data_IF_705795484206
#
_entry.id   IF_705795484206
#
_cell.length_a   1.000
_cell.length_b   1.000
_cell.length_c   1.000
_cell.angle_alpha   90.00
_cell.angle_beta   90.00
_cell.angle_gamma   90.00
#
_symmetry.space_group_name_H-M   'P 1'
#
loop_
_entity.id
_entity.type
_entity.pdbx_description
1 polymer ?
#
# COMPACT_ATOMS: atom_id res chain seq x y z
N UNK A 1 48.71 -5.72 53.35
CA UNK A 1 48.86 -6.23 51.74
C UNK A 1 47.90 -5.34 50.73
N UNK A 2 48.88 -4.57 50.34
CA UNK A 2 48.24 -3.55 49.34
C UNK A 2 48.76 -4.07 48.09
N UNK A 3 47.81 -4.64 47.06
CA UNK A 3 47.94 -5.13 45.80
C UNK A 3 47.19 -3.89 45.29
N UNK A 4 48.53 -3.00 44.79
CA UNK A 4 47.88 -1.50 44.01
C UNK A 4 47.77 -2.05 42.61
N UNK A 5 47.05 -1.53 41.95
CA UNK A 5 46.64 -1.63 40.60
C UNK A 5 48.06 -1.53 39.90
N UNK A 6 48.12 -2.48 39.23
CA UNK A 6 49.68 -2.39 38.27
C UNK A 6 49.21 -1.12 36.99
N UNK A 7 50.15 -0.64 36.15
CA UNK A 7 50.10 -0.41 35.18
C UNK A 7 49.06 -0.79 33.91
N UNK A 8 49.90 -2.23 34.58
CA UNK A 8 49.62 -3.15 33.19
C UNK A 8 48.21 -3.24 32.88
N UNK A 9 47.68 -3.81 34.48
CA UNK A 9 46.51 -3.82 34.56
C UNK A 9 45.04 -3.21 33.89
N UNK A 10 45.83 -1.62 34.61
CA UNK A 10 45.08 -0.64 33.65
C UNK A 10 45.00 -0.57 32.21
N UNK A 11 45.88 -0.45 31.51
CA UNK A 11 46.16 -0.94 30.23
C UNK A 11 44.76 -1.82 29.59
N UNK A 12 44.78 -3.43 30.46
CA UNK A 12 43.91 -4.49 30.03
C UNK A 12 42.52 -4.35 30.40
N UNK A 13 42.36 -4.06 30.81
CA UNK A 13 40.90 -3.16 31.67
C UNK A 13 40.48 -2.02 30.44
N UNK A 14 41.30 -1.04 29.79
CA UNK A 14 40.91 -0.49 29.18
C UNK A 14 40.88 -0.98 27.68
N UNK A 15 41.89 -1.98 27.84
CA UNK A 15 41.88 -2.14 26.16
C UNK A 15 40.75 -3.07 26.07
N UNK A 16 40.09 -4.10 27.06
CA UNK A 16 38.81 -4.88 26.98
C UNK A 16 38.12 -4.25 26.80
N UNK A 17 37.44 -3.06 27.90
CA UNK A 17 36.45 -2.17 27.94
C UNK A 17 35.88 -1.57 26.65
N UNK A 18 37.19 -1.19 25.56
CA UNK A 18 37.21 -0.46 24.54
C UNK A 18 36.44 -1.62 23.49
N UNK A 19 36.99 -2.74 23.47
CA UNK A 19 35.97 -4.20 22.63
C UNK A 19 34.96 -4.12 22.89
N UNK A 20 34.58 -4.33 24.50
CA UNK A 20 33.22 -4.04 24.53
C UNK A 20 32.32 -3.44 24.40
N UNK A 21 32.43 -2.16 24.81
CA UNK A 21 32.25 -0.77 24.29
C UNK A 21 31.73 -0.67 22.46
N UNK A 22 32.52 -0.88 21.48
CA UNK A 22 32.48 -1.11 20.15
C UNK A 22 31.34 -2.50 19.69
N UNK A 23 31.39 -3.47 21.02
CA UNK A 23 30.64 -4.51 20.48
C UNK A 23 29.29 -3.93 20.57
N UNK A 24 29.25 -3.94 21.82
CA UNK A 24 27.61 -3.29 22.38
C UNK A 24 26.72 -1.99 21.36
N UNK A 25 28.03 -1.38 21.13
CA UNK A 25 27.47 -0.19 19.73
C UNK A 25 27.19 -0.49 18.41
N UNK A 26 27.85 -1.78 17.92
CA UNK A 26 27.07 -2.56 17.02
C UNK A 26 26.16 -3.39 17.09
N UNK A 27 25.65 -4.24 18.47
CA UNK A 27 24.76 -4.74 18.87
C UNK A 27 23.95 -4.12 18.49
N UNK A 28 23.48 -2.54 19.35
CA UNK A 28 22.14 -1.85 19.50
C UNK A 28 22.18 -1.64 18.33
N UNK A 29 22.93 -0.79 17.26
CA UNK A 29 22.72 -0.05 15.98
C UNK A 29 22.08 -1.70 14.85
N UNK A 30 22.61 -2.62 15.33
CA UNK A 30 22.22 -3.82 14.65
C UNK A 30 20.82 -4.41 15.01
N UNK A 31 20.61 -4.42 16.00
CA UNK A 31 19.19 -5.03 16.79
C UNK A 31 18.06 -3.69 16.76
N UNK A 32 18.35 -2.52 16.73
CA UNK A 32 17.31 -1.29 16.82
C UNK A 32 17.09 -0.65 15.53
N UNK A 33 17.61 -1.39 14.57
CA UNK A 33 17.52 -0.54 13.14
C UNK A 33 16.31 -1.23 12.76
N UNK A 34 16.33 -2.81 12.66
CA UNK A 34 15.36 -3.30 12.07
C UNK A 34 13.60 -3.30 12.01
N UNK A 35 13.44 -3.05 13.52
CA UNK A 35 12.39 -2.78 13.79
C UNK A 35 10.91 -1.40 13.85
N UNK A 36 11.73 -0.67 12.97
CA UNK A 36 11.12 0.44 13.01
C UNK A 36 10.51 0.46 11.36
N UNK A 37 11.23 -0.46 10.11
CA UNK A 37 10.60 -0.06 8.61
C UNK A 37 9.38 -1.06 8.47
N UNK A 38 9.57 -2.16 9.37
CA UNK A 38 8.24 -3.51 9.25
C UNK A 38 7.07 -2.26 9.65
N UNK A 39 7.34 -2.13 11.05
CA UNK A 39 6.15 -1.21 11.59
C UNK A 39 5.49 -0.43 10.87
N UNK A 40 6.12 0.60 9.96
CA UNK A 40 5.82 1.72 8.95
C UNK A 40 4.87 1.08 7.81
N UNK A 41 5.65 -0.02 7.24
CA UNK A 41 5.33 -0.67 6.28
C UNK A 41 3.76 -1.16 6.61
N UNK A 42 3.58 -1.76 7.76
CA UNK A 42 2.53 -2.48 8.32
C UNK A 42 1.45 -0.72 8.50
N UNK A 43 1.66 -0.27 9.00
CA UNK A 43 0.65 0.87 9.14
C UNK A 43 0.10 1.84 7.47
N UNK A 44 1.43 1.62 6.76
CA UNK A 44 1.01 2.03 5.31
C UNK A 44 -0.06 1.25 4.52
N UNK A 45 0.38 -0.08 4.92
CA UNK A 45 -0.63 -1.03 4.16
C UNK A 45 -2.66 -1.22 4.75
N UNK A 46 -2.33 -0.65 6.12
CA UNK A 46 -3.96 -0.62 6.69
C UNK A 46 -4.43 0.43 6.66
N UNK A 47 -3.51 1.46 6.40
CA UNK A 47 -4.08 2.85 5.79
C UNK A 47 -4.36 3.02 4.09
N UNK A 48 -3.99 2.24 3.40
CA UNK A 48 -4.06 2.24 1.58
C UNK A 48 -5.45 1.29 1.86
N UNK A 49 -5.74 -0.22 2.92
CA UNK A 49 -6.57 -0.85 2.89
C UNK A 49 -7.79 0.04 3.53
N UNK A 50 -7.45 0.13 4.62
CA UNK A 50 -8.71 1.48 5.42
C UNK A 50 -9.46 2.44 3.72
N UNK A 51 -8.30 2.73 2.99
CA UNK A 51 -9.25 3.87 2.27
C UNK A 51 -10.13 3.09 1.00
N UNK A 52 -9.30 1.83 0.82
CA UNK A 52 -9.86 0.88 -0.17
C UNK A 52 -11.02 -0.05 0.62
N UNK A 53 -11.00 0.45 1.93
CA UNK A 53 -12.82 -0.23 2.10
C UNK A 53 -13.65 1.01 2.27
N UNK A 54 -12.95 2.05 2.60
CA UNK A 54 -13.79 3.49 1.66
C UNK A 54 -14.51 3.63 0.47
N UNK A 55 -13.42 3.32 -0.45
CA UNK A 55 -14.14 3.21 -1.55
C UNK A 55 -15.32 2.07 -2.03
N UNK A 56 -15.04 0.77 -1.23
CA UNK A 56 -15.43 -0.38 -1.41
C UNK A 56 -17.18 0.25 -0.94
N UNK A 57 -17.07 0.91 0.12
CA UNK A 57 -18.13 1.26 0.77
C UNK A 57 -18.96 1.95 0.14
N UNK A 58 -18.65 2.99 -0.66
CA UNK A 58 -18.80 4.29 -1.50
C UNK A 58 -19.58 3.71 -2.80
N UNK A 59 -18.77 3.21 -3.35
CA UNK A 59 -19.06 1.96 -4.50
C UNK A 59 -20.51 1.00 -4.28
N UNK A 60 -20.31 0.34 -3.33
CA UNK A 60 -21.97 0.17 -2.70
C UNK A 60 -23.34 0.83 -2.49
N UNK A 61 -22.63 1.49 -1.88
CA UNK A 61 -23.49 2.63 -1.70
C UNK A 61 -24.08 3.33 -3.14
N UNK A 62 -23.30 3.46 -3.65
CA UNK A 62 -23.55 3.98 -4.90
C UNK A 62 -24.45 3.29 -6.14
N UNK A 63 -24.23 1.79 -6.14
CA UNK A 63 -24.91 0.58 -6.56
C UNK A 63 -26.60 0.57 -6.03
N UNK A 64 -26.65 0.74 -4.71
CA UNK A 64 -27.73 0.55 -4.13
C UNK A 64 -28.57 1.56 -4.46
N UNK A 65 -28.08 3.04 -4.55
CA UNK A 65 -28.64 4.26 -4.48
C UNK A 65 -29.60 3.81 -6.45
N UNK A 66 -28.57 3.74 -6.94
CA UNK A 66 -28.68 3.83 -8.61
C UNK A 66 -29.85 2.42 -8.68
N UNK A 67 -30.08 1.61 -7.73
CA UNK A 67 -31.09 0.88 -7.88
C UNK A 67 -32.17 0.90 -7.92
N UNK A 68 -32.22 1.92 -6.40
CA UNK A 68 -33.38 2.60 -5.52
C UNK A 68 -34.47 3.72 -6.86
N UNK A 69 -33.16 4.08 -7.20
CA UNK A 69 -33.50 5.40 -7.89
C UNK A 69 -34.14 4.48 -9.68
N UNK A 70 -34.09 3.63 -9.63
CA UNK A 70 -34.02 2.85 -10.82
C UNK A 70 -33.33 3.78 -12.47
N UNK A 71 -31.64 3.84 -11.77
CA UNK A 71 -31.08 4.33 -12.75
C UNK A 71 -29.89 3.47 -13.37
N UNK A 72 -29.23 3.44 -14.38
CA UNK A 72 -27.86 2.71 -14.78
C UNK A 72 -26.56 3.06 -13.72
N UNK A 73 -25.91 2.78 -13.44
CA UNK A 73 -25.19 2.59 -12.65
C UNK A 73 -23.82 2.57 -13.18
N UNK A 74 -23.20 3.95 -14.21
CA UNK A 74 -21.89 3.94 -14.56
C UNK A 74 -20.81 4.39 -13.55
N UNK A 75 -19.78 3.85 -13.97
CA UNK A 75 -18.41 3.22 -13.54
C UNK A 75 -17.52 4.75 -13.82
N UNK A 76 -17.88 5.64 -14.99
CA UNK A 76 -17.61 6.94 -15.24
C UNK A 76 -17.79 7.87 -13.62
N UNK A 77 -18.89 7.89 -13.86
CA UNK A 77 -19.76 9.00 -12.95
C UNK A 77 -18.92 8.45 -11.61
N UNK A 78 -18.60 7.25 -11.31
CA UNK A 78 -18.28 6.72 -9.86
C UNK A 78 -16.94 6.93 -10.06
N UNK A 79 -15.97 6.99 -10.79
CA UNK A 79 -14.77 6.89 -11.09
C UNK A 79 -14.53 8.94 -10.72
N UNK A 80 -14.92 9.68 -11.35
CA UNK A 80 -15.01 11.04 -11.53
C UNK A 80 -15.38 11.47 -10.12
N UNK A 81 -16.27 11.06 -9.77
CA UNK A 81 -16.86 11.28 -7.91
C UNK A 81 -15.57 10.55 -6.77
N UNK A 82 -14.91 9.85 -7.49
CA UNK A 82 -14.08 9.65 -6.39
C UNK A 82 -12.57 10.45 -6.49
N UNK A 83 -12.28 10.76 -7.83
CA UNK A 83 -11.14 11.86 -8.10
C UNK A 83 -11.17 13.37 -7.57
N UNK A 84 -12.58 13.46 -7.32
CA UNK A 84 -13.30 14.58 -6.91
C UNK A 84 -13.04 15.01 -5.23
N UNK A 85 -13.22 13.52 -4.41
CA UNK A 85 -12.83 13.42 -3.12
C UNK A 85 -11.86 14.02 -2.81
N UNK A 86 -11.77 14.70 -2.15
CA UNK A 86 -10.08 14.90 -1.54
C UNK A 86 -9.54 14.31 -0.31
N UNK A 87 -10.45 12.95 0.28
CA UNK A 87 -9.97 12.14 0.94
C UNK A 87 -9.55 10.76 0.03
N UNK A 88 -9.67 10.61 -1.42
CA UNK A 88 -9.12 9.88 -2.12
C UNK A 88 -8.13 10.26 -3.06
N UNK A 89 -7.79 11.88 -2.93
CA UNK A 89 -7.16 11.95 -4.26
C UNK A 89 -5.71 11.72 -3.97
N UNK A 90 -5.54 11.75 -2.99
CA UNK A 90 -4.01 12.17 -2.59
C UNK A 90 -3.48 10.49 -2.41
N UNK A 91 -4.14 9.27 -2.47
CA UNK A 91 -3.68 7.93 -2.73
C UNK A 91 -4.11 7.47 -4.35
N UNK A 92 -4.86 7.95 -4.68
CA UNK A 92 -5.25 7.56 -6.18
C UNK A 92 -3.93 7.63 -6.92
N UNK A 93 -3.53 6.62 -7.70
CA UNK A 93 -2.49 6.53 -9.03
C UNK A 93 -3.52 6.48 -10.07
N UNK A 94 -2.88 7.98 -10.16
CA UNK A 94 -3.86 8.49 -11.64
C UNK A 94 -3.33 7.39 -12.76
N UNK A 95 -1.51 7.35 -13.11
CA UNK A 95 -1.58 6.54 -14.20
C UNK A 95 -1.58 4.94 -13.91
N UNK A 96 -1.95 4.23 -13.00
CA UNK A 96 -2.64 3.00 -13.06
C UNK A 96 -4.19 2.61 -12.90
N UNK A 97 -4.67 3.98 -12.56
CA UNK A 97 -6.25 3.85 -12.35
C UNK A 97 -6.69 4.12 -13.39
N UNK A 98 -7.65 2.97 -14.67
CA UNK A 98 -8.69 3.20 -15.13
C UNK A 98 -9.56 2.26 -16.03
N UNK A 99 -9.66 1.93 -17.25
CA UNK A 99 -10.43 0.93 -17.73
C UNK A 99 -9.73 -0.03 -18.05
N UNK A 100 -9.66 -1.10 -17.75
CA UNK A 100 -9.92 -2.90 -18.35
C UNK A 100 -10.62 -3.27 -18.87
N UNK A 101 -10.17 -4.25 -20.03
CA UNK A 101 -11.51 -5.13 -20.80
C UNK A 101 -10.60 -6.34 -20.56
N UNK A 102 -11.54 -7.52 -20.65
CA UNK A 102 -11.03 -8.94 -20.85
C UNK A 102 -11.59 -9.46 -22.23
N UNK A 103 -10.53 -9.67 -23.28
CA UNK A 103 -10.61 -10.22 -24.59
C UNK A 103 -10.35 -11.78 -24.69
N UNK A 104 -11.28 -12.14 -25.06
CA UNK A 104 -11.09 -13.81 -25.47
C UNK A 104 -10.30 -14.37 -26.83
N UNK A 105 -9.11 -14.75 -26.74
CA UNK A 105 -8.17 -15.10 -28.18
C UNK A 105 -8.62 -16.34 -28.48
N UNK A 106 -10.24 -17.15 -28.05
CA UNK A 106 -10.74 -18.09 -28.36
C UNK A 106 -10.32 -19.06 -27.23
N UNK A 107 -11.17 -19.54 -26.34
CA UNK A 107 -11.08 -20.57 -25.39
C UNK A 107 -11.18 -20.41 -23.86
N UNK A 108 -10.49 -20.87 -22.86
CA UNK A 108 -10.60 -20.62 -21.49
C UNK A 108 -9.44 -19.67 -21.18
N UNK A 109 -8.84 -18.99 -21.89
CA UNK A 109 -8.00 -17.69 -22.09
C UNK A 109 -8.56 -16.26 -22.13
N UNK A 110 -8.17 -15.76 -21.08
CA UNK A 110 -8.55 -14.37 -21.31
C UNK A 110 -7.08 -13.23 -21.13
N UNK A 111 -7.25 -12.74 -21.76
CA UNK A 111 -6.00 -11.23 -21.81
C UNK A 111 -6.75 -10.11 -21.61
N UNK A 112 -5.98 -9.52 -20.17
CA UNK A 112 -6.31 -8.08 -20.04
C UNK A 112 -5.72 -7.19 -20.72
N UNK A 113 -6.23 -6.28 -21.40
CA UNK A 113 -6.11 -4.98 -21.95
C UNK A 113 -5.11 -4.05 -21.27
N UNK A 114 -4.67 -3.23 -21.71
CA UNK A 114 -4.00 -2.11 -21.09
C UNK A 114 -4.97 -1.01 -20.27
N UNK A 115 -4.00 -0.46 -19.69
CA UNK A 115 -5.13 0.89 -18.62
C UNK A 115 -5.31 1.72 -19.69
N UNK A 116 -6.66 1.77 -19.90
CA UNK A 116 -7.28 2.65 -20.52
C UNK A 116 -7.59 4.09 -19.62
N UNK A 117 -7.75 5.50 -20.22
CA UNK A 117 -8.23 6.56 -19.76
C UNK A 117 -10.03 6.13 -19.85
N UNK A 118 -10.70 6.04 -20.86
CA UNK A 118 -11.61 6.21 -21.65
C UNK A 118 -12.78 4.55 -21.52
N UNK A 119 -13.84 4.56 -20.96
CA UNK A 119 -14.11 3.08 -21.14
C UNK A 119 -14.44 2.59 -22.08
N UNK A 120 -13.82 1.41 -22.72
CA UNK A 120 -14.21 0.22 -23.78
C UNK A 120 -15.59 -0.28 -23.64
N UNK A 121 -15.84 -1.70 -24.55
CA UNK A 121 -16.67 -2.48 -24.27
C UNK A 121 -16.89 -3.30 -23.25
N UNK A 122 -17.57 -3.43 -22.19
CA UNK A 122 -17.50 -4.05 -21.25
C UNK A 122 -16.16 -3.92 -20.68
N UNK A 123 -16.11 -2.58 -19.90
CA UNK A 123 -15.41 -1.62 -19.12
C UNK A 123 -15.45 -2.52 -17.50
N UNK A 124 -14.11 -2.92 -17.10
CA UNK A 124 -13.50 -2.87 -15.37
C UNK A 124 -12.90 -1.73 -14.99
N UNK A 125 -13.51 -1.52 -14.36
CA UNK A 125 -12.84 -0.17 -13.55
C UNK A 125 -11.91 -0.86 -12.45
N UNK A 126 -10.60 -0.85 -12.79
CA UNK A 126 -8.98 -0.98 -12.01
C UNK A 126 -8.67 0.09 -11.17
N UNK A 127 -9.12 0.13 -9.93
CA UNK A 127 -8.63 1.53 -8.74
C UNK A 127 -7.53 0.99 -8.08
N UNK A 128 -6.45 1.98 -8.68
CA UNK A 128 -4.74 1.68 -7.92
C UNK A 128 -4.86 2.90 -7.32
N UNK A 129 -4.66 2.53 -5.53
CA UNK A 129 -4.18 3.34 -4.36
C UNK A 129 -2.45 2.91 -4.44
N UNK A 130 -1.77 4.06 -4.26
CA UNK A 130 -0.94 4.03 -3.65
C UNK A 130 -0.25 5.04 -2.84
N UNK A 131 0.63 4.35 -2.00
CA UNK A 131 1.34 5.41 -0.87
C UNK A 131 2.69 4.71 -0.67
N UNK A 132 3.94 5.68 -0.93
CA UNK A 132 5.44 5.21 -0.81
C UNK A 132 5.31 4.18 -2.01
N UNK A 133 6.24 3.01 -1.99
CA UNK A 133 6.27 1.73 -2.58
C UNK A 133 5.39 0.80 -2.10
N UNK A 134 4.23 0.99 -1.51
CA UNK A 134 3.29 0.16 -1.19
C UNK A 134 1.98 0.27 -2.31
N UNK A 135 1.56 -0.24 -3.25
CA UNK A 135 0.20 -0.39 -3.98
C UNK A 135 -0.79 -1.62 -3.37
N UNK A 136 -2.16 -1.16 -3.53
CA UNK A 136 -3.23 -1.79 -3.64
C UNK A 136 -4.02 -1.78 -4.96
N UNK A 137 -4.45 -2.65 -5.22
CA UNK A 137 -5.44 -2.60 -6.72
C UNK A 137 -7.01 -3.46 -6.42
N UNK A 138 -8.20 -2.61 -6.73
CA UNK A 138 -9.36 -3.15 -6.25
C UNK A 138 -9.97 -3.36 -8.09
N UNK A 139 -10.65 -4.15 -8.08
CA UNK A 139 -11.70 -4.36 -9.53
C UNK A 139 -12.98 -3.95 -9.15
N UNK A 140 -13.59 -3.13 -10.17
CA UNK A 140 -14.81 -2.90 -10.20
C UNK A 140 -15.81 -2.88 -11.30
N UNK A 141 -17.33 -3.92 -11.48
CA UNK A 141 -17.53 -4.08 -12.50
C UNK A 141 -18.87 -3.78 -12.58
N UNK A 142 -19.63 -2.68 -13.60
CA UNK A 142 -20.77 -2.35 -13.79
C UNK A 142 -21.91 -3.42 -13.59
N UNK A 143 -22.57 -3.31 -12.35
CA UNK A 143 -23.51 -4.65 -12.47
C UNK A 143 -24.61 -4.38 -13.02
N UNK A 144 -24.75 -5.50 -14.46
CA UNK A 144 -25.35 -5.98 -15.09
C UNK A 144 -27.02 -6.10 -14.50
N UNK A 145 -27.68 -5.03 -15.25
CA UNK A 145 -29.25 -5.60 -14.78
C UNK A 145 -29.82 -7.09 -15.30
#
# INVERSE_FOLDING_TARGET
KQSGFTILETIMVIMIGSVMAVMVVQFVNTSATPSVTPVTWMNTEYRLQEVMEQITSEYRKAVAQARADNVDFSLDTFLTALKADTRFTGFISEPNTGYISFTSTGGKEFQASAVGANPGDNPVLLITLRQEDQQLRSLFTAQGT
#
